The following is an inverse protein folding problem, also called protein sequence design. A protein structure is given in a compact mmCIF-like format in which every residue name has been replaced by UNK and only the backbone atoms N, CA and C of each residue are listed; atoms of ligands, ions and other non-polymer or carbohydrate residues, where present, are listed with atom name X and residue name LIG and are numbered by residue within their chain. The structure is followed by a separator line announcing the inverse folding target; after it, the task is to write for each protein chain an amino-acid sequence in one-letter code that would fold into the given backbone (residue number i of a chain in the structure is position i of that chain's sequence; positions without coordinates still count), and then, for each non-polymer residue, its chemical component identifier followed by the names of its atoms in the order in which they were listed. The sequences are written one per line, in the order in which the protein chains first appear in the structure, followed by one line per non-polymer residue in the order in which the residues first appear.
data_IF_503147292978
#
_entry.id   IF_503147292978
#
_cell.length_a   1.000
_cell.length_b   1.000
_cell.length_c   1.000
_cell.angle_alpha   90.00
_cell.angle_beta   90.00
_cell.angle_gamma   90.00
#
_symmetry.space_group_name_H-M   'P 1'
#
loop_
_entity.id
_entity.type
_entity.pdbx_description
1 polymer ?
#
# COMPACT_ATOMS: atom_id res chain seq x y z
N UNK A 1 -17.13 -42.03 -37.98
CA UNK A 1 -17.33 -41.53 -36.69
C UNK A 1 -16.96 -42.61 -36.12
N UNK A 2 -16.22 -42.62 -34.99
CA UNK A 2 -15.96 -43.71 -33.98
C UNK A 2 -16.25 -43.00 -32.12
N UNK A 3 -17.05 -43.89 -31.94
CA UNK A 3 -17.29 -43.23 -30.25
C UNK A 3 -17.29 -44.67 -29.64
N UNK A 4 -16.69 -44.51 -28.48
CA UNK A 4 -16.63 -45.60 -27.33
C UNK A 4 -15.93 -47.02 -27.11
N UNK A 5 -14.73 -47.31 -26.19
CA UNK A 5 -15.16 -47.17 -24.75
C UNK A 5 -13.95 -46.84 -24.15
N UNK A 6 -13.99 -45.89 -22.58
CA UNK A 6 -13.58 -46.00 -21.47
C UNK A 6 -12.68 -47.64 -21.38
N UNK A 7 -11.96 -47.57 -20.48
CA UNK A 7 -11.34 -48.51 -19.33
C UNK A 7 -10.20 -49.12 -19.27
N UNK A 8 -9.74 -48.25 -18.26
CA UNK A 8 -8.43 -49.22 -17.20
C UNK A 8 -8.64 -48.64 -15.74
N UNK A 9 -9.34 -49.60 -14.89
CA UNK A 9 -9.20 -48.85 -13.58
C UNK A 9 -7.87 -49.64 -12.98
N UNK A 10 -6.77 -49.03 -12.38
CA UNK A 10 -6.06 -49.51 -11.71
C UNK A 10 -6.60 -48.68 -10.18
N UNK A 11 -6.72 -49.51 -8.97
CA UNK A 11 -7.09 -49.47 -7.37
C UNK A 11 -5.63 -49.51 -7.27
N UNK A 12 -4.68 -49.08 -6.92
CA UNK A 12 -3.76 -49.34 -5.99
C UNK A 12 -3.58 -48.27 -4.53
N UNK A 13 -4.43 -49.04 -3.67
CA UNK A 13 -4.64 -47.92 -2.24
C UNK A 13 -3.35 -49.14 -1.15
N UNK A 14 -2.37 -47.57 -0.55
CA UNK A 14 -1.48 -47.84 0.08
C UNK A 14 -1.35 -46.16 0.83
N UNK A 15 -1.85 -46.04 1.63
CA UNK A 15 -1.03 -45.01 2.23
C UNK A 15 -1.31 -44.85 3.62
N UNK A 16 -0.26 -44.82 4.70
CA UNK A 16 0.54 -45.69 5.84
C UNK A 16 -0.75 -44.46 6.86
N UNK A 17 -1.11 -44.76 7.64
CA UNK A 17 -1.32 -44.40 8.72
C UNK A 17 -0.16 -43.55 9.45
N UNK A 18 -0.59 -42.46 10.17
CA UNK A 18 0.23 -41.72 11.05
C UNK A 18 0.26 -40.10 11.01
N UNK A 19 -0.93 -39.44 11.81
CA UNK A 19 -0.94 -38.60 11.93
C UNK A 19 -2.53 -37.74 12.90
N UNK A 20 -2.68 -37.84 14.03
CA UNK A 20 -3.64 -37.41 14.90
C UNK A 20 -4.36 -35.79 14.16
N UNK A 21 -5.45 -35.88 14.11
CA UNK A 21 -6.37 -34.44 13.47
C UNK A 21 -6.24 -33.45 15.17
N UNK A 22 -5.19 -32.31 14.90
CA UNK A 22 -5.52 -31.50 16.07
C UNK A 22 -6.62 -30.74 15.47
N UNK A 23 -7.95 -31.52 15.92
CA UNK A 23 -8.83 -29.74 15.74
C UNK A 23 -9.12 -28.74 16.34
N UNK A 24 -8.55 -28.02 15.63
CA UNK A 24 -8.90 -26.63 15.55
C UNK A 24 -10.18 -26.10 14.19
N UNK A 25 -10.82 -27.00 14.16
CA UNK A 25 -11.83 -26.14 13.41
C UNK A 25 -12.85 -25.21 14.25
N UNK A 26 -12.54 -23.83 13.83
CA UNK A 26 -13.77 -22.47 13.85
C UNK A 26 -13.51 -21.76 13.35
N UNK A 27 -13.92 -22.04 12.17
CA UNK A 27 -14.85 -20.75 11.15
C UNK A 27 -13.17 -20.16 10.08
N UNK A 28 -13.39 -20.00 9.23
CA UNK A 28 -13.15 -19.33 8.35
C UNK A 28 -14.20 -18.13 8.34
N UNK A 29 -13.65 -16.67 8.59
CA UNK A 29 -13.76 -15.52 8.73
C UNK A 29 -15.33 -15.38 7.09
N UNK A 30 -16.11 -15.83 6.89
CA UNK A 30 -16.72 -15.23 5.76
C UNK A 30 -17.59 -13.45 6.22
N UNK A 31 -16.59 -12.87 5.30
CA UNK A 31 -16.90 -11.43 4.87
C UNK A 31 -16.01 -11.14 3.72
N UNK A 32 -16.11 -12.17 2.54
CA UNK A 32 -16.15 -11.76 1.36
C UNK A 32 -17.08 -10.74 0.71
N UNK A 33 -17.15 -9.37 1.29
CA UNK A 33 -17.53 -8.31 0.58
C UNK A 33 -16.12 -7.34 0.34
N UNK A 34 -15.95 -7.92 -0.83
CA UNK A 34 -15.11 -7.21 -1.72
C UNK A 34 -15.60 -5.87 -2.26
N UNK A 35 -15.41 -4.75 -0.51
CA UNK A 35 -15.52 -3.79 -1.02
C UNK A 35 -14.83 -3.07 -2.19
N UNK A 36 -15.54 -2.90 -3.08
CA UNK A 36 -14.54 -2.21 -4.47
C UNK A 36 -14.35 -1.04 -4.07
N UNK A 37 -13.01 -0.08 -4.49
CA UNK A 37 -13.00 1.25 -4.24
C UNK A 37 -12.98 1.79 -5.31
N UNK A 38 -14.17 3.16 -5.80
CA UNK A 38 -14.09 4.15 -6.10
C UNK A 38 -12.95 5.31 -5.95
N UNK A 39 -12.23 4.58 -6.08
CA UNK A 39 -11.13 5.49 -6.28
C UNK A 39 -9.71 4.86 -5.94
N UNK A 40 -8.58 5.68 -6.27
CA UNK A 40 -7.11 4.78 -6.62
C UNK A 40 -6.24 5.27 -6.32
N UNK A 41 -5.53 5.14 -5.16
CA UNK A 41 -4.52 6.10 -4.75
C UNK A 41 -2.88 5.67 -5.80
N UNK A 42 -2.23 6.37 -6.56
CA UNK A 42 -1.46 6.39 -7.26
C UNK A 42 0.22 7.44 -6.98
N UNK A 43 1.12 7.13 -7.04
CA UNK A 43 1.92 7.93 -6.92
C UNK A 43 2.02 8.90 -7.97
N UNK A 44 2.71 9.83 -7.59
CA UNK A 44 2.87 11.29 -8.14
C UNK A 44 3.30 11.52 -9.52
N UNK A 45 4.38 10.28 -9.41
CA UNK A 45 5.08 9.96 -10.88
C UNK A 45 6.15 8.64 -10.50
N UNK A 46 5.86 7.92 -10.75
CA UNK A 46 6.27 6.59 -10.48
C UNK A 46 7.80 6.49 -11.84
N UNK A 47 7.95 7.42 -12.52
CA UNK A 47 9.24 7.14 -13.23
C UNK A 47 10.24 8.12 -12.37
N UNK A 48 9.95 8.83 -11.52
CA UNK A 48 11.10 9.77 -10.37
C UNK A 48 11.14 9.58 -8.83
N UNK A 49 11.80 9.59 -8.40
CA UNK A 49 11.65 10.16 -6.72
C UNK A 49 11.08 11.14 -6.75
N UNK A 50 10.84 11.21 -5.31
CA UNK A 50 10.61 12.13 -5.03
C UNK A 50 11.74 12.90 -4.24
N UNK A 51 12.01 14.35 -4.44
CA UNK A 51 12.89 14.88 -3.82
C UNK A 51 12.90 15.71 -3.02
N UNK A 52 13.85 15.72 -1.77
CA UNK A 52 14.67 16.73 -0.14
C UNK A 52 15.63 17.47 -0.87
N UNK A 53 15.85 18.36 -0.98
CA UNK A 53 17.07 18.69 -1.21
C UNK A 53 17.58 19.47 0.22
N UNK A 54 18.66 18.68 1.05
CA UNK A 54 18.48 19.57 2.25
C UNK A 54 19.82 19.01 3.05
N UNK A 55 20.75 19.92 3.24
CA UNK A 55 21.61 19.49 4.31
C UNK A 55 21.39 18.28 5.24
N UNK A 56 22.84 17.37 5.78
CA UNK A 56 22.18 15.95 6.44
C UNK A 56 21.94 16.34 7.79
N UNK A 57 21.85 18.08 8.09
CA UNK A 57 21.43 18.27 9.71
C UNK A 57 20.21 18.83 9.44
N UNK A 58 20.18 18.85 8.65
CA UNK A 58 18.45 19.61 8.43
C UNK A 58 17.46 18.79 9.42
N UNK A 59 16.68 19.50 10.08
CA UNK A 59 15.36 19.41 11.03
C UNK A 59 14.37 20.11 10.28
N UNK A 60 13.04 19.70 9.86
CA UNK A 60 11.82 20.19 9.41
C UNK A 60 10.38 19.09 9.78
N UNK A 61 9.55 20.12 10.39
CA UNK A 61 8.08 19.41 10.26
C UNK A 61 7.05 19.75 9.10
N UNK A 62 6.26 18.81 8.90
CA UNK A 62 5.50 19.29 7.70
C UNK A 62 5.59 19.12 6.54
N UNK A 63 6.73 18.16 6.47
CA UNK A 63 7.30 17.50 4.78
C UNK A 63 5.93 16.51 4.46
N UNK A 64 5.87 16.45 3.00
CA UNK A 64 4.73 15.34 2.37
C UNK A 64 5.24 14.93 1.80
N UNK A 65 4.64 13.72 1.42
CA UNK A 65 4.65 13.19 0.10
C UNK A 65 3.78 13.66 -1.21
N UNK A 66 3.94 13.68 -2.32
CA UNK A 66 2.93 14.49 -3.37
C UNK A 66 1.95 12.67 -3.98
N UNK A 67 1.04 13.09 -3.87
CA UNK A 67 0.58 11.69 -4.50
C UNK A 67 -0.75 12.42 -5.36
N UNK A 68 -1.65 11.34 -5.95
CA UNK A 68 -2.89 12.03 -6.86
C UNK A 68 -4.09 10.52 -6.35
N UNK A 69 -5.12 10.55 -5.83
CA UNK A 69 -6.27 10.54 -6.07
C UNK A 69 -7.14 9.92 -7.24
N UNK A 70 -6.96 8.95 -7.77
CA UNK A 70 -7.90 9.42 -9.30
C UNK A 70 -9.09 8.62 -8.81
N UNK A 71 -10.37 9.15 -9.09
CA UNK A 71 -11.83 8.41 -9.22
C UNK A 71 -12.54 9.26 -8.52
N UNK A 72 -13.70 9.03 -7.43
CA UNK A 72 -14.58 9.83 -6.42
C UNK A 72 -14.84 8.58 -5.07
N UNK A 73 -14.52 9.55 -4.32
CA UNK A 73 -14.64 9.44 -2.72
C UNK A 73 -15.62 10.28 -1.98
N UNK A 74 -16.71 9.61 -1.36
CA UNK A 74 -17.61 10.26 -0.63
C UNK A 74 -17.28 10.33 1.09
N UNK A 75 -16.73 9.65 1.31
CA UNK A 75 -16.20 9.83 2.60
C UNK A 75 -14.79 10.07 3.04
N UNK A 76 -14.33 11.22 4.26
CA UNK A 76 -12.87 11.78 4.29
C UNK A 76 -11.73 10.38 3.95
N UNK A 77 -10.83 10.88 2.99
CA UNK A 77 -9.50 9.63 2.96
C UNK A 77 -8.28 10.70 4.28
N UNK A 78 -7.90 9.30 4.94
CA UNK A 78 -6.61 9.61 5.66
C UNK A 78 -5.70 8.56 5.07
N UNK A 79 -4.80 10.04 5.48
CA UNK A 79 -3.35 9.02 4.58
C UNK A 79 -1.88 8.96 5.59
N UNK A 80 -1.19 8.00 5.03
CA UNK A 80 -0.30 8.30 6.57
C UNK A 80 1.01 7.20 5.26
N UNK A 81 2.15 7.29 5.82
CA UNK A 81 3.23 6.67 5.04
C UNK A 81 4.43 5.86 6.54
N UNK A 82 5.21 4.44 5.75
CA UNK A 82 5.59 3.85 6.35
C UNK A 82 7.00 3.69 5.47
N UNK A 83 7.84 3.19 6.61
CA UNK A 83 9.23 2.92 6.22
C UNK A 83 10.32 3.97 5.46
N UNK A 84 10.03 5.32 6.10
CA UNK A 84 10.32 6.35 6.51
C UNK A 84 11.94 6.47 6.54
N UNK A 85 12.58 7.27 5.88
CA UNK A 85 14.35 7.57 6.10
C UNK A 85 14.65 7.26 7.73
N UNK A 86 15.86 7.03 7.97
CA UNK A 86 16.37 7.02 9.21
C UNK A 86 16.25 8.76 9.68
N UNK A 87 15.66 8.83 11.08
CA UNK A 87 15.74 10.40 11.63
C UNK A 87 14.66 10.92 11.11
N UNK A 88 13.66 10.55 10.39
CA UNK A 88 11.95 10.81 9.96
C UNK A 88 11.21 10.12 10.79
N UNK A 89 10.20 10.87 11.34
CA UNK A 89 8.74 10.14 11.73
C UNK A 89 7.37 11.04 11.05
N UNK A 90 6.61 9.98 11.13
CA UNK A 90 5.11 10.37 10.49
C UNK A 90 4.73 11.44 11.35
N UNK A 91 4.17 12.29 10.83
CA UNK A 91 2.89 12.74 11.80
C UNK A 91 1.86 12.88 11.26
N UNK A 92 0.79 12.76 12.49
CA UNK A 92 -0.54 11.95 12.17
C UNK A 92 -1.27 13.09 11.42
N UNK A 93 -2.34 12.74 10.62
CA UNK A 93 -4.15 13.54 10.14
C UNK A 93 -3.51 13.63 8.81
N UNK A 94 -3.01 12.81 8.20
CA UNK A 94 -3.01 12.84 6.55
C UNK A 94 -4.74 13.01 6.48
N UNK A 95 -5.35 14.33 6.03
CA UNK A 95 -6.53 14.43 5.74
C UNK A 95 -6.94 14.99 4.36
N UNK A 96 -7.81 14.09 3.89
CA UNK A 96 -8.37 14.62 2.46
C UNK A 96 -9.82 14.28 2.23
N UNK A 97 -10.45 16.10 2.23
CA UNK A 97 -12.00 15.49 1.97
C UNK A 97 -12.60 15.08 0.90
N UNK A 98 -13.84 14.52 1.46
CA UNK A 98 -14.77 14.01 -0.36
C UNK A 98 -14.38 14.80 -1.32
N UNK A 99 -14.21 14.05 -2.23
CA UNK A 99 -13.98 14.70 -3.65
C UNK A 99 -14.03 13.83 -5.02
N UNK A 100 -13.47 14.10 -5.77
CA UNK A 100 -13.03 13.63 -6.99
C UNK A 100 -12.06 13.64 -7.69
N UNK A 101 -11.19 13.36 -8.65
CA UNK A 101 -10.22 13.65 -9.89
C UNK A 101 -10.13 12.88 -10.75
N UNK A 102 -10.25 13.16 -12.17
CA UNK A 102 -9.81 12.42 -13.31
C UNK A 102 -8.73 12.14 -13.69
N UNK A 103 -7.32 11.38 -12.70
CA UNK A 103 -5.77 11.57 -12.95
C UNK A 103 -5.40 12.90 -12.86
N UNK A 104 -5.21 13.95 -12.44
CA UNK A 104 -4.36 14.91 -12.55
C UNK A 104 -4.38 15.99 -11.21
N UNK A 105 -4.78 15.72 -10.53
CA UNK A 105 -4.97 16.37 -9.08
C UNK A 105 -3.49 16.19 -8.06
N UNK A 106 -3.01 16.22 -7.96
CA UNK A 106 -1.62 16.28 -6.70
C UNK A 106 -1.83 16.79 -5.70
N UNK A 107 -1.82 16.01 -4.94
CA UNK A 107 -2.22 16.05 -3.46
C UNK A 107 -0.94 16.26 -2.25
N UNK A 108 -1.13 17.00 -1.44
CA UNK A 108 0.12 16.96 -0.08
C UNK A 108 -0.77 15.55 0.46
N UNK A 109 -0.11 14.64 0.59
CA UNK A 109 -0.15 13.55 1.87
C UNK A 109 0.60 13.11 2.48
N UNK A 110 -0.05 12.21 3.94
CA UNK A 110 1.38 11.26 4.60
C UNK A 110 2.11 12.41 5.55
N UNK A 111 1.65 13.43 5.96
CA UNK A 111 3.16 14.07 6.30
C UNK A 111 3.88 13.63 7.67
N UNK A 112 4.96 14.22 7.44
CA UNK A 112 6.27 13.83 8.08
C UNK A 112 7.04 14.66 8.29
N UNK A 113 8.06 14.52 9.75
CA UNK A 113 8.89 15.73 10.00
C UNK A 113 10.63 14.65 9.77
N UNK A 114 11.67 15.66 9.83
CA UNK A 114 12.31 15.05 9.87
C UNK A 114 13.79 15.79 10.81
N UNK A 115 14.25 15.36 12.10
CA UNK A 115 15.15 15.86 12.41
C UNK A 115 16.77 15.56 11.77
N UNK A 116 17.29 14.53 11.79
CA UNK A 116 18.17 14.47 10.59
C UNK A 116 18.61 13.21 10.06
N UNK A 117 18.42 13.22 8.62
CA UNK A 117 18.02 12.07 7.78
C UNK A 117 19.52 12.12 6.69
N UNK A 118 19.97 11.00 6.78
CA UNK A 118 21.24 11.65 5.47
C UNK A 118 20.61 11.34 4.42
N UNK A 119 21.57 11.93 3.52
CA UNK A 119 21.82 11.59 1.96
C UNK A 119 22.05 10.42 2.01
N UNK A 120 20.44 9.96 0.97
CA UNK A 120 20.13 9.05 0.14
C UNK A 120 19.08 8.33 -0.33
N UNK A 121 18.68 7.06 -1.08
CA UNK A 121 17.45 6.94 -1.68
C UNK A 121 16.74 6.00 -0.46
N UNK A 122 15.62 6.03 -0.43
CA UNK A 122 14.65 5.07 0.95
C UNK A 122 13.61 4.80 0.09
N UNK A 123 12.94 3.92 0.08
CA UNK A 123 12.01 3.00 -0.74
C UNK A 123 10.69 3.02 0.87
N UNK A 124 9.42 3.98 0.79
CA UNK A 124 8.50 4.19 1.66
C UNK A 124 7.48 3.78 1.09
N UNK A 125 6.47 3.37 1.87
CA UNK A 125 5.06 2.51 1.28
C UNK A 125 3.96 4.22 2.00
N UNK A 126 3.67 4.94 0.70
CA UNK A 126 2.27 5.44 1.22
C UNK A 126 1.00 4.23 1.49
N UNK A 127 0.10 4.86 2.10
CA UNK A 127 -1.06 4.38 2.27
C UNK A 127 -2.60 5.50 2.63
N UNK A 128 -3.48 5.14 2.20
CA UNK A 128 -4.48 6.18 1.56
C UNK A 128 -5.85 5.42 2.38
N UNK A 129 -6.65 5.61 2.98
CA UNK A 129 -8.00 4.26 3.82
C UNK A 129 -9.45 5.47 3.51
N UNK A 130 -10.22 4.82 2.98
CA UNK A 130 -11.64 5.93 3.19
C UNK A 130 -12.15 5.75 4.08
N UNK A 131 -11.99 4.70 5.37
CA UNK A 131 -12.62 3.88 6.16
C UNK A 131 -13.17 2.61 5.89
N UNK A 132 -13.33 2.28 4.93
CA UNK A 132 -13.82 1.23 4.12
C UNK A 132 -12.70 0.29 3.14
N UNK A 133 -11.53 0.92 2.84
CA UNK A 133 -10.91 0.49 1.56
C UNK A 133 -9.25 1.13 1.84
N UNK A 134 -8.30 0.45 2.20
CA UNK A 134 -7.24 0.38 2.52
C UNK A 134 -6.25 0.56 1.44
N UNK A 135 -6.01 1.63 0.39
CA UNK A 135 -4.86 1.16 -0.67
C UNK A 135 -3.29 1.16 -0.40
N UNK A 136 -2.08 0.89 -1.10
CA UNK A 136 -0.76 1.34 -0.64
C UNK A 136 -0.30 1.90 -2.32
N UNK A 137 0.72 2.41 -2.14
CA UNK A 137 1.82 2.64 -3.54
C UNK A 137 3.12 2.40 -2.92
N UNK A 138 3.99 1.81 -3.38
CA UNK A 138 5.36 1.98 -3.03
C UNK A 138 5.72 3.20 -3.72
N UNK A 139 6.56 4.48 -2.64
CA UNK A 139 7.05 5.57 -3.19
C UNK A 139 8.95 5.18 -2.67
N UNK A 140 9.46 6.44 -4.30
CA UNK A 140 10.80 6.52 -3.43
C UNK A 140 11.33 8.27 -3.29
N UNK A 141 11.52 8.38 -2.11
CA UNK A 141 12.07 9.82 -1.36
C UNK A 141 13.97 9.85 -1.85
N UNK A 142 14.27 10.60 -2.34
CA UNK A 142 15.23 11.02 -2.36
C UNK A 142 16.07 11.91 -1.43
N UNK A 143 16.80 12.25 -0.25
CA UNK A 143 17.54 13.00 0.23
C UNK A 143 18.43 13.52 -0.51
N UNK A 144 19.29 14.77 -0.85
CA UNK A 144 20.36 15.43 -1.28
C UNK A 144 20.60 16.68 -0.77
N UNK A 145 22.07 16.75 -0.67
CA UNK A 145 22.28 18.21 -0.53
C UNK A 145 22.05 19.56 -1.32
N UNK A 146 21.87 19.14 -2.85
CA UNK A 146 21.49 19.54 -4.15
C UNK A 146 20.17 19.23 -5.07
N UNK A 147 19.61 19.97 -5.35
CA UNK A 147 18.60 19.63 -6.46
C UNK A 147 18.86 21.44 -7.45
#
# INVERSE_FOLDING_TARGET
MLRLVIGVAAVLALALTGGSPAAAGTSPLTTDSTVSATWELVDYDPNRPQRICTPSDFARAGLYFLVSINGTWSTPITSGVANLPPGAAPTPNGFIPPGSSDRGRVLNAAPFSVASTPVGRYHSVLWASDGRVTQTVPVIIDFQERC
#
